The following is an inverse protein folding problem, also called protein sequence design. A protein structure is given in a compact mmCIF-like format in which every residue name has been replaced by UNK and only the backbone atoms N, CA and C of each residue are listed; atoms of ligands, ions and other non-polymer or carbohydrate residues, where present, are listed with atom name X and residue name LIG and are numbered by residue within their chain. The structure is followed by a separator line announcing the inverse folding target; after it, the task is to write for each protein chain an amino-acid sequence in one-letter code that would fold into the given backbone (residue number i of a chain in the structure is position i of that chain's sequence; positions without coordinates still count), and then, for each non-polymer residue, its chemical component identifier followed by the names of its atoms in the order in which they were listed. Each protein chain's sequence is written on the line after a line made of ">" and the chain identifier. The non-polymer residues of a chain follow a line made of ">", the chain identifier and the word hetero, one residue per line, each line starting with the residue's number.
data_IF_635506187022
#
_entry.id   IF_635506187022
#
_cell.length_a   1.000
_cell.length_b   1.000
_cell.length_c   1.000
_cell.angle_alpha   90.00
_cell.angle_beta   90.00
_cell.angle_gamma   90.00
#
_symmetry.space_group_name_H-M   'P 1'
#
loop_
_entity.id
_entity.type
_entity.pdbx_description
1 polymer ?
#
# COMPACT_ATOMS: atom_id res chain seq x y z
N UNK A 1 51.71 67.38 20.17
CA UNK A 1 50.15 67.06 20.42
C UNK A 1 50.17 66.04 19.52
N UNK A 2 50.29 65.23 19.11
CA UNK A 2 50.02 63.62 17.91
C UNK A 2 50.24 62.56 18.81
N UNK A 3 50.11 62.36 20.15
CA UNK A 3 50.69 60.97 20.38
C UNK A 3 48.87 60.60 20.69
N UNK A 4 48.42 61.35 21.87
CA UNK A 4 47.20 61.45 21.99
C UNK A 4 45.62 60.85 21.02
N UNK A 5 46.24 61.52 20.04
CA UNK A 5 45.07 61.67 19.08
C UNK A 5 45.40 60.41 17.87
N UNK A 6 46.24 59.45 18.02
CA UNK A 6 46.43 58.06 17.40
C UNK A 6 46.12 57.15 18.82
N UNK A 7 46.39 57.46 19.60
CA UNK A 7 45.29 56.28 20.81
C UNK A 7 44.28 56.29 20.53
N UNK A 8 43.59 57.54 20.67
CA UNK A 8 42.04 57.71 20.42
C UNK A 8 41.52 57.05 18.73
N UNK A 9 42.35 57.20 18.23
CA UNK A 9 42.28 56.63 16.64
C UNK A 9 41.69 55.30 16.83
N UNK A 10 42.75 54.17 17.51
CA UNK A 10 43.17 52.95 17.69
C UNK A 10 41.85 52.73 18.78
N UNK A 11 41.44 53.11 19.41
CA UNK A 11 40.56 52.81 20.13
C UNK A 11 39.37 52.63 19.73
N UNK A 12 38.95 54.35 18.79
CA UNK A 12 37.67 53.88 17.79
C UNK A 12 37.75 52.86 17.05
N UNK A 13 39.01 52.59 16.18
CA UNK A 13 38.94 51.38 15.37
C UNK A 13 38.73 50.01 16.40
N UNK A 14 39.05 49.85 17.41
CA UNK A 14 38.68 48.49 18.38
C UNK A 14 37.55 48.54 18.25
N UNK A 15 36.50 49.62 18.80
CA UNK A 15 35.31 49.87 19.70
C UNK A 15 34.58 49.89 18.13
N UNK A 16 34.33 50.31 17.05
CA UNK A 16 34.09 50.23 16.17
C UNK A 16 33.91 48.86 15.23
N UNK A 17 35.34 47.96 15.56
CA UNK A 17 35.26 46.85 15.10
C UNK A 17 34.64 45.39 16.08
N UNK A 18 34.95 45.64 17.27
CA UNK A 18 33.74 44.75 18.28
C UNK A 18 32.25 45.23 18.04
N UNK A 19 32.25 46.36 17.65
CA UNK A 19 30.73 46.69 17.03
C UNK A 19 29.83 45.76 16.07
N UNK A 20 30.93 45.90 15.09
CA UNK A 20 30.55 45.17 13.90
C UNK A 20 30.71 43.76 14.10
N UNK A 21 31.72 42.99 14.88
CA UNK A 21 31.54 41.64 15.28
C UNK A 21 30.35 41.06 15.82
N UNK A 22 30.17 41.80 16.72
CA UNK A 22 28.41 42.01 17.36
C UNK A 22 27.67 41.55 16.67
N UNK A 23 27.19 42.69 16.12
CA UNK A 23 26.50 43.13 14.75
C UNK A 23 26.13 41.75 13.71
N UNK A 24 27.12 41.33 13.51
CA UNK A 24 27.38 40.14 12.60
C UNK A 24 26.96 39.33 13.20
N UNK A 25 27.30 38.68 14.38
CA UNK A 25 26.97 37.37 14.78
C UNK A 25 25.76 37.63 15.42
N UNK A 26 25.39 38.32 15.93
CA UNK A 26 24.02 38.94 16.06
C UNK A 26 22.79 38.29 14.62
N UNK A 27 23.46 38.58 13.50
CA UNK A 27 22.95 38.75 11.85
C UNK A 27 22.78 37.37 11.92
N UNK A 28 24.32 36.68 12.51
CA UNK A 28 24.30 35.53 11.90
C UNK A 28 23.31 34.25 12.81
N UNK A 29 23.02 34.27 13.89
CA UNK A 29 22.16 34.09 15.34
C UNK A 29 20.82 33.90 14.78
N UNK A 30 20.14 34.77 14.62
CA UNK A 30 19.08 35.11 13.77
C UNK A 30 18.84 33.71 12.54
N UNK A 31 19.81 34.17 11.89
CA UNK A 31 19.48 33.21 10.14
C UNK A 31 19.62 32.01 10.87
N UNK A 32 20.70 31.57 11.82
CA UNK A 32 20.56 30.33 12.37
C UNK A 32 19.45 29.51 13.29
N UNK A 33 18.51 30.71 13.80
CA UNK A 33 17.97 30.40 14.41
C UNK A 33 16.34 30.04 13.58
N UNK A 34 15.77 30.56 12.83
CA UNK A 34 15.19 30.54 11.37
C UNK A 34 15.77 29.21 11.00
N UNK A 35 16.64 29.09 10.36
CA UNK A 35 16.46 27.26 9.92
C UNK A 35 16.53 26.20 10.38
N UNK A 36 17.08 26.04 11.83
CA UNK A 36 17.03 25.30 12.49
C UNK A 36 15.45 24.90 13.03
N UNK A 37 14.70 26.18 12.96
CA UNK A 37 12.89 26.18 13.20
C UNK A 37 12.19 25.43 12.00
N UNK A 38 12.68 25.53 11.19
CA UNK A 38 11.80 24.79 10.34
C UNK A 38 12.69 23.69 9.68
N UNK A 39 13.90 23.00 9.86
CA UNK A 39 14.49 21.88 9.52
C UNK A 39 13.43 21.24 10.99
N UNK A 40 13.26 21.27 11.95
CA UNK A 40 12.80 20.68 12.92
C UNK A 40 11.47 20.59 12.83
N UNK A 41 10.41 21.35 12.52
CA UNK A 41 9.30 21.36 11.98
C UNK A 41 9.19 20.63 10.69
N UNK A 42 9.84 20.67 9.75
CA UNK A 42 9.43 19.43 8.04
C UNK A 42 10.30 18.05 8.56
N UNK A 43 11.56 18.00 9.49
CA UNK A 43 11.69 16.78 10.54
C UNK A 43 10.70 16.28 11.14
N UNK A 44 10.10 16.75 12.31
CA UNK A 44 8.34 16.74 12.82
C UNK A 44 7.57 16.31 12.47
N UNK A 45 6.99 16.76 10.77
CA UNK A 45 5.93 16.61 10.09
C UNK A 45 5.77 14.75 9.40
N UNK A 46 7.80 14.73 8.98
CA UNK A 46 8.25 13.71 8.10
C UNK A 46 7.86 12.08 9.58
N UNK A 47 8.29 12.69 10.17
CA UNK A 47 8.23 11.60 11.48
C UNK A 47 6.75 11.36 12.01
N UNK A 48 5.74 12.15 12.27
CA UNK A 48 4.35 12.71 11.71
C UNK A 48 3.93 11.19 11.03
N UNK A 49 4.41 11.48 9.69
CA UNK A 49 3.64 10.41 8.59
C UNK A 49 4.22 9.37 8.42
N UNK A 50 5.85 9.04 9.07
CA UNK A 50 6.22 7.19 9.07
C UNK A 50 5.48 6.90 10.07
N UNK A 51 4.93 7.36 11.33
CA UNK A 51 4.20 6.83 12.10
C UNK A 51 2.72 6.57 11.48
N UNK A 52 1.84 7.57 10.76
CA UNK A 52 0.85 7.06 10.34
C UNK A 52 0.83 6.21 9.58
N UNK A 53 1.74 6.31 8.40
CA UNK A 53 1.89 5.33 7.39
C UNK A 53 1.73 3.86 8.00
N UNK A 54 2.36 3.94 8.90
CA UNK A 54 2.89 2.55 9.88
C UNK A 54 1.79 2.07 10.53
N UNK A 55 0.98 3.03 11.03
CA UNK A 55 -0.67 2.30 11.90
C UNK A 55 -1.32 2.15 10.42
N UNK A 56 -1.65 2.95 9.55
CA UNK A 56 -2.34 2.51 8.84
C UNK A 56 -2.04 0.84 8.07
N UNK A 57 -0.84 0.89 7.51
CA UNK A 57 -0.31 -0.58 7.24
C UNK A 57 -0.46 -1.33 8.36
N UNK A 58 -0.33 -1.64 9.59
CA UNK A 58 -0.74 -2.55 10.55
C UNK A 58 -2.34 -2.80 10.73
N UNK A 59 -2.78 -1.63 10.52
CA UNK A 59 -4.53 -2.43 9.92
C UNK A 59 -5.02 -2.50 9.32
N UNK A 60 -3.97 -2.44 8.26
CA UNK A 60 -4.41 -3.00 6.90
C UNK A 60 -4.33 -4.29 6.99
N UNK A 61 -2.95 -4.94 7.34
CA UNK A 61 -2.53 -6.53 8.18
C UNK A 61 -3.42 -7.22 9.16
N UNK A 62 -4.22 -6.89 9.83
CA UNK A 62 -4.96 -7.12 10.57
C UNK A 62 -6.30 -7.11 9.91
N UNK A 63 -6.97 -6.63 8.81
CA UNK A 63 -8.19 -6.61 8.19
C UNK A 63 -7.66 -7.87 6.87
N UNK A 64 -6.39 -8.03 6.61
CA UNK A 64 -6.01 -9.33 5.45
C UNK A 64 -5.95 -10.44 6.46
N UNK A 65 -5.97 -10.85 7.58
CA UNK A 65 -5.47 -11.38 8.36
C UNK A 65 -6.58 -12.95 7.89
N UNK A 66 -6.33 -14.11 7.49
CA UNK A 66 -6.77 -15.46 6.72
C UNK A 66 -7.43 -15.75 8.14
N UNK A 67 -7.42 -15.82 9.47
CA UNK A 67 -8.03 -16.32 10.24
C UNK A 67 -9.64 -15.30 10.87
N UNK A 68 -9.23 -14.40 10.42
CA UNK A 68 -10.21 -13.52 11.28
C UNK A 68 -11.21 -12.98 9.99
N UNK A 69 -10.46 -13.19 8.52
CA UNK A 69 -10.94 -13.68 7.42
C UNK A 69 -12.14 -15.27 7.73
N UNK A 70 -11.83 -16.21 7.81
CA UNK A 70 -12.48 -17.03 7.91
C UNK A 70 -13.23 -16.63 9.41
N UNK A 71 -13.04 -16.49 10.25
CA UNK A 71 -14.55 -15.96 11.07
C UNK A 71 -15.76 -15.08 10.58
N UNK A 72 -15.06 -14.45 9.72
CA UNK A 72 -15.89 -13.17 9.12
C UNK A 72 -16.79 -13.72 8.47
N UNK A 73 -16.28 -14.66 7.63
CA UNK A 73 -17.07 -15.34 6.61
C UNK A 73 -18.03 -16.93 7.36
N UNK A 74 -17.65 -17.19 8.37
CA UNK A 74 -18.74 -17.98 8.92
C UNK A 74 -19.96 -17.57 9.85
N UNK A 75 -19.23 -16.47 10.63
CA UNK A 75 -20.20 -16.13 11.34
C UNK A 75 -21.40 -14.96 11.13
N UNK A 76 -21.35 -14.14 9.37
CA UNK A 76 -22.12 -13.79 8.53
C UNK A 76 -22.25 -12.26 8.83
N UNK A 77 -21.85 -11.83 10.31
CA UNK A 77 -21.85 -11.04 10.69
C UNK A 77 -20.87 -9.79 10.26
N UNK A 78 -21.53 -8.37 9.60
CA UNK A 78 -20.61 -6.82 9.62
C UNK A 78 -19.70 -7.34 8.38
N UNK A 79 -20.03 -7.95 7.35
CA UNK A 79 -19.35 -7.92 5.72
C UNK A 79 -19.25 -6.27 5.55
N UNK A 80 -20.45 -5.57 5.34
CA UNK A 80 -20.61 -4.50 4.92
C UNK A 80 -19.56 -3.50 6.18
N UNK A 81 -19.31 -3.31 7.23
CA UNK A 81 -18.39 -2.75 7.79
C UNK A 81 -16.84 -2.85 7.65
N UNK A 82 -16.97 -4.48 7.83
CA UNK A 82 -15.58 -4.73 7.02
C UNK A 82 -15.13 -4.10 5.32
N UNK A 83 -15.55 -4.38 4.72
CA UNK A 83 -15.69 -3.54 3.24
C UNK A 83 -14.83 -2.22 3.22
N UNK A 84 -16.52 -1.04 4.05
CA UNK A 84 -16.12 0.35 3.81
C UNK A 84 -14.60 0.36 5.14
N UNK A 85 -14.34 -0.45 6.38
CA UNK A 85 -12.54 -0.06 6.69
C UNK A 85 -11.95 -0.32 6.02
N UNK A 86 -12.12 -1.67 5.18
CA UNK A 86 -11.23 -1.91 4.33
C UNK A 86 -10.85 -0.73 3.30
N UNK A 87 -11.49 -0.09 2.65
CA UNK A 87 -11.77 1.01 1.45
C UNK A 87 -11.30 2.25 2.19
N UNK A 88 -11.38 2.33 2.89
CA UNK A 88 -11.36 3.59 4.00
C UNK A 88 -9.52 3.12 4.40
N UNK A 89 -9.41 2.36 5.20
CA UNK A 89 -8.00 2.12 5.17
C UNK A 89 -6.74 2.27 4.28
N UNK A 90 -7.24 1.73 2.25
CA UNK A 90 -6.80 1.47 1.38
C UNK A 90 -6.59 3.43 0.84
N UNK A 91 -7.51 3.88 0.91
CA UNK A 91 -7.65 5.14 0.88
C UNK A 91 -7.01 5.97 1.14
N UNK A 92 -6.18 5.72 3.10
CA UNK A 92 -5.94 6.34 3.34
C UNK A 92 -4.39 6.26 3.36
N UNK A 93 -4.27 4.91 3.09
CA UNK A 93 -2.34 4.79 2.80
C UNK A 93 -2.15 4.91 1.07
N UNK A 94 -3.07 5.14 0.26
CA UNK A 94 -2.92 6.21 -0.94
C UNK A 94 -2.75 7.55 -0.64
N UNK A 95 -3.38 8.44 0.00
CA UNK A 95 -3.26 9.50 0.15
C UNK A 95 -1.86 10.08 1.00
N UNK A 96 -1.47 9.13 1.82
CA UNK A 96 -0.38 9.52 2.29
C UNK A 96 1.00 9.55 1.60
N UNK A 97 0.88 8.15 0.57
CA UNK A 97 1.93 7.96 -0.47
C UNK A 97 1.69 8.74 -1.51
N UNK A 98 3.31 9.47 -2.19
CA UNK A 98 3.28 10.33 -3.13
C UNK A 98 2.81 9.55 -4.39
N UNK A 99 2.32 9.79 -5.31
CA UNK A 99 1.83 9.57 -6.68
C UNK A 99 2.73 9.93 -7.65
N UNK A 100 3.73 10.29 -7.05
CA UNK A 100 4.99 10.97 -8.18
C UNK A 100 6.24 9.57 -8.32
N UNK A 101 6.55 9.31 -6.94
CA UNK A 101 7.10 7.81 -6.29
C UNK A 101 7.15 7.07 -6.92
N UNK A 102 8.17 6.20 -7.70
CA UNK A 102 8.17 4.75 -8.34
C UNK A 102 8.16 3.96 -7.34
N UNK A 103 8.14 4.19 -5.90
CA UNK A 103 8.43 3.19 -4.61
C UNK A 103 6.94 3.17 -3.95
N UNK A 104 6.70 4.37 -4.72
CA UNK A 104 5.53 4.78 -3.43
C UNK A 104 4.21 3.88 -4.88
N UNK A 105 4.34 4.32 -6.18
CA UNK A 105 3.31 3.41 -7.36
C UNK A 105 3.38 2.53 -6.93
N UNK A 106 4.82 1.50 -6.90
CA UNK A 106 4.73 -0.24 -6.51
C UNK A 106 3.69 -0.40 -5.16
N UNK A 107 4.13 0.53 -3.99
CA UNK A 107 3.19 -0.10 -3.18
C UNK A 107 1.56 0.46 -2.95
N UNK A 108 1.22 1.64 -3.66
CA UNK A 108 -0.04 1.60 -3.69
C UNK A 108 -0.56 0.27 -4.80
N UNK A 109 -0.08 0.02 -5.60
CA UNK A 109 -0.46 -1.43 -6.39
C UNK A 109 -1.02 -2.47 -5.56
N UNK A 110 0.17 -2.53 -5.24
CA UNK A 110 0.20 -4.13 -3.84
C UNK A 110 -0.79 -3.50 -3.19
N UNK A 111 -1.34 -2.54 -2.44
CA UNK A 111 -1.89 -2.65 -1.57
C UNK A 111 -3.69 -2.56 -2.16
N UNK A 112 -3.71 -1.88 -3.65
CA UNK A 112 -4.93 -2.32 -4.18
C UNK A 112 -5.08 -3.87 -4.58
N UNK A 113 -4.06 -4.52 -4.81
CA UNK A 113 -3.92 -5.53 -5.57
C UNK A 113 -4.50 -6.89 -4.32
N UNK A 114 -4.17 -6.03 -2.97
CA UNK A 114 -4.55 -6.46 -1.55
C UNK A 114 -6.09 -6.70 -1.68
N UNK A 115 -6.06 -5.49 -1.73
CA UNK A 115 -7.58 -5.04 -1.43
C UNK A 115 -8.85 -6.04 -2.29
N UNK A 116 -8.00 -6.22 -4.20
CA UNK A 116 -9.17 -6.81 -4.86
C UNK A 116 -8.98 -8.22 -4.47
N UNK A 117 -8.11 -8.86 -3.80
CA UNK A 117 -7.80 -10.44 -3.57
C UNK A 117 -8.98 -10.47 -2.14
N UNK A 118 -8.77 -9.87 -1.04
CA UNK A 118 -9.63 -9.67 -0.48
C UNK A 118 -11.02 -9.71 -0.34
N UNK A 119 -11.99 -8.94 -1.17
CA UNK A 119 -12.74 -8.84 -1.67
C UNK A 119 -13.18 -9.92 -2.55
N UNK A 120 -12.47 -10.25 -3.45
CA UNK A 120 -12.72 -11.74 -4.22
C UNK A 120 -12.46 -13.02 -3.26
N UNK A 121 -11.78 -13.02 -2.32
CA UNK A 121 -12.39 -14.20 -1.39
C UNK A 121 -13.24 -14.00 -0.56
N UNK A 122 -14.08 -13.13 -0.76
CA UNK A 122 -15.49 -12.95 0.42
C UNK A 122 -16.74 -12.96 -0.61
N UNK A 123 -16.41 -12.61 -1.71
CA UNK A 123 -17.29 -12.90 -2.94
C UNK A 123 -17.24 -14.72 -3.46
N UNK A 124 -16.46 -15.43 -2.76
CA UNK A 124 -16.29 -16.94 -3.20
C UNK A 124 -17.53 -17.35 -2.50
N UNK A 125 -16.93 -16.66 -1.27
CA UNK A 125 -17.69 -17.28 0.08
C UNK A 125 -18.98 -17.25 0.00
N UNK A 126 -19.46 -15.94 -0.65
CA UNK A 126 -20.83 -15.74 -0.87
C UNK A 126 -21.63 -16.63 -1.67
N UNK A 127 -20.61 -16.65 -3.04
CA UNK A 127 -21.35 -17.33 -4.22
C UNK A 127 -21.78 -18.76 -3.46
N UNK A 128 -20.41 -19.56 -2.82
CA UNK A 128 -20.64 -20.53 -2.52
C UNK A 128 -21.92 -20.60 -1.81
N UNK A 129 -21.81 -20.35 -0.68
CA UNK A 129 -22.96 -20.13 0.67
C UNK A 129 -24.28 -19.88 -0.59
N UNK A 130 -24.40 -19.13 -1.36
CA UNK A 130 -25.77 -18.08 -1.77
C UNK A 130 -26.20 -19.86 -2.92
N UNK A 131 -25.38 -20.60 -3.71
CA UNK A 131 -25.48 -21.47 -4.31
C UNK A 131 -25.69 -22.97 -3.07
N UNK A 132 -25.67 -23.27 -2.16
CA UNK A 132 -25.67 -24.25 -1.38
C UNK A 132 -26.87 -23.82 -0.18
N UNK A 133 -27.62 -22.52 -0.21
CA UNK A 133 -28.43 -22.53 0.31
C UNK A 133 -30.08 -22.89 -0.66
N UNK A 134 -29.66 -23.38 -1.88
CA UNK A 134 -31.06 -23.45 -2.79
C UNK A 134 -31.29 -24.59 -2.49
N UNK A 135 -32.91 -24.58 -2.02
CA UNK A 135 -33.41 -25.85 -1.82
C UNK A 135 -33.66 -26.54 -3.42
N UNK A 136 -33.89 -26.41 -4.47
CA UNK A 136 -33.93 -26.89 -5.58
C UNK A 136 -33.27 -26.51 -6.87
N UNK A 137 -33.08 -27.53 -7.41
CA UNK A 137 -32.09 -27.30 -9.03
C UNK A 137 -32.31 -26.38 -9.49
N UNK A 138 -33.21 -25.70 -9.69
CA UNK A 138 -33.78 -24.66 -10.09
C UNK A 138 -33.68 -23.19 -10.04
N UNK A 139 -33.43 -23.29 -8.35
CA UNK A 139 -33.04 -22.50 -7.62
C UNK A 139 -31.57 -22.00 -8.09
N UNK A 140 -30.22 -23.40 -8.39
CA UNK A 140 -29.48 -22.95 -7.72
C UNK A 140 -28.71 -22.15 -9.35
N UNK A 141 -29.18 -21.82 -10.24
CA UNK A 141 -29.05 -20.79 -11.29
C UNK A 141 -29.56 -19.96 -10.81
N UNK A 142 -30.70 -19.65 -10.72
CA UNK A 142 -31.54 -18.48 -9.65
C UNK A 142 -30.26 -17.37 -8.90
N UNK A 143 -29.79 -18.29 -7.94
CA UNK A 143 -28.84 -17.64 -6.94
C UNK A 143 -27.62 -17.51 -7.18
N UNK A 144 -27.29 -18.20 -8.27
CA UNK A 144 -25.88 -18.24 -8.81
C UNK A 144 -25.76 -16.84 -9.82
N UNK A 145 -26.69 -16.23 -10.46
CA UNK A 145 -27.13 -15.45 -11.13
C UNK A 145 -27.38 -14.02 -10.20
N UNK A 146 -28.11 -13.90 -9.30
CA UNK A 146 -28.12 -13.16 -8.34
C UNK A 146 -26.03 -13.32 -7.65
N UNK A 147 -26.17 -14.16 -7.17
CA UNK A 147 -24.30 -13.71 -6.70
C UNK A 147 -23.63 -12.94 -7.93
N UNK A 148 -23.95 -13.23 -9.45
CA UNK A 148 -22.91 -12.39 -10.36
C UNK A 148 -23.10 -11.11 -10.08
N UNK A 149 -24.77 -10.79 -10.48
CA UNK A 149 -24.62 -9.81 -10.46
C UNK A 149 -24.46 -8.49 -8.79
N UNK A 150 -24.22 -9.48 -7.39
CA UNK A 150 -23.45 -8.58 -6.39
C UNK A 150 -22.23 -8.49 -6.94
N UNK A 151 -21.57 -8.96 -7.99
CA UNK A 151 -20.10 -8.96 -7.63
C UNK A 151 -19.33 -7.45 -8.43
N UNK A 152 -18.52 -7.34 -7.35
CA UNK A 152 -17.85 -5.51 -7.98
C UNK A 152 -16.54 -6.17 -8.39
N UNK A 153 -15.79 -7.12 -7.90
CA UNK A 153 -14.59 -7.18 -8.73
C UNK A 153 -14.38 -7.97 -9.29
N UNK A 154 -13.68 -7.85 -10.93
CA UNK A 154 -13.05 -7.85 -12.23
C UNK A 154 -12.32 -9.73 -11.97
N UNK A 155 -11.70 -9.71 -10.84
CA UNK A 155 -10.77 -10.86 -9.94
C UNK A 155 -11.63 -12.23 -10.20
N UNK A 156 -12.26 -12.24 -9.12
CA UNK A 156 -13.33 -13.29 -9.43
C UNK A 156 -14.30 -14.06 -10.91
N UNK A 157 -14.44 -12.82 -11.44
CA UNK A 157 -15.34 -12.77 -12.35
C UNK A 157 -14.88 -13.86 -13.57
N UNK A 158 -13.09 -13.29 -14.11
CA UNK A 158 -12.02 -14.01 -15.12
C UNK A 158 -11.89 -15.19 -14.14
N UNK A 159 -11.81 -15.30 -12.68
CA UNK A 159 -11.59 -16.92 -12.29
C UNK A 159 -12.75 -17.88 -12.50
N UNK A 160 -13.73 -17.16 -12.61
CA UNK A 160 -14.87 -18.10 -13.15
C UNK A 160 -15.20 -18.30 -14.72
N UNK A 161 -14.34 -17.22 -15.14
CA UNK A 161 -14.48 -17.46 -16.61
C UNK A 161 -13.34 -18.36 -17.51
N UNK A 162 -11.83 -18.47 -16.31
CA UNK A 162 -11.34 -19.33 -16.84
C UNK A 162 -11.44 -20.89 -15.92
N UNK A 163 -12.24 -21.06 -15.46
CA UNK A 163 -13.40 -22.39 -15.14
C UNK A 163 -14.13 -22.86 -15.94
N UNK A 164 -15.18 -21.60 -16.75
CA UNK A 164 -15.83 -22.84 -17.66
C UNK A 164 -15.45 -22.89 -18.70
N UNK A 165 -14.35 -21.77 -19.40
CA UNK A 165 -13.21 -22.12 -20.24
C UNK A 165 -12.32 -23.84 -20.29
N UNK A 166 -11.88 -24.25 -19.04
CA UNK A 166 -11.30 -25.18 -19.11
C UNK A 166 -11.75 -26.48 -18.86
N UNK A 167 -13.71 -26.38 -18.22
CA UNK A 167 -14.27 -27.28 -18.57
C UNK A 167 -14.78 -27.55 -19.80
N UNK A 168 -14.96 -26.39 -20.49
CA UNK A 168 -15.85 -26.87 -22.09
C UNK A 168 -14.31 -26.66 -23.01
N UNK A 169 -13.10 -26.51 -22.33
CA UNK A 169 -12.24 -26.93 -23.35
C UNK A 169 -11.94 -26.04 -24.49
N UNK A 170 -12.70 -24.78 -24.58
CA UNK A 170 -12.41 -23.68 -24.97
C UNK A 170 -11.24 -22.88 -25.31
N UNK A 171 -10.33 -22.52 -25.83
CA UNK A 171 -8.81 -21.46 -25.83
C UNK A 171 -9.09 -20.47 -25.72
N UNK A 172 -8.61 -19.77 -24.80
CA UNK A 172 -8.60 -18.31 -23.79
C UNK A 172 -8.98 -17.16 -25.58
N UNK A 173 -9.90 -16.79 -25.59
CA UNK A 173 -10.32 -14.85 -26.12
C UNK A 173 -9.13 -14.24 -25.48
N UNK A 174 -8.35 -13.84 -26.48
CA UNK A 174 -7.56 -12.65 -25.90
C UNK A 174 -7.93 -11.55 -25.47
N UNK A 175 -9.17 -11.23 -25.37
CA UNK A 175 -9.88 -9.78 -25.06
C UNK A 175 -10.24 -10.09 -23.48
N UNK A 176 -10.27 -10.90 -22.68
CA UNK A 176 -10.87 -10.67 -21.79
C UNK A 176 -10.54 -9.95 -20.53
N UNK A 177 -9.00 -9.35 -20.87
CA UNK A 177 -8.85 -8.40 -20.05
C UNK A 177 -9.07 -7.21 -20.14
N UNK A 178 -9.59 -6.74 -21.72
CA UNK A 178 -10.07 -6.10 -21.78
C UNK A 178 -11.70 -5.28 -21.62
N UNK A 179 -12.34 -6.14 -21.04
CA UNK A 179 -13.69 -5.84 -20.70
C UNK A 179 -14.19 -5.49 -19.44
N UNK A 180 -15.44 -4.48 -19.42
CA UNK A 180 -15.54 -4.00 -18.38
C UNK A 180 -16.29 -4.63 -17.38
N UNK A 181 -16.68 -4.30 -16.26
CA UNK A 181 -17.13 -5.15 -15.38
C UNK A 181 -18.89 -5.53 -15.52
N UNK A 182 -19.52 -5.00 -16.36
CA UNK A 182 -20.96 -5.46 -16.79
C UNK A 182 -20.64 -6.59 -18.33
N UNK A 183 -20.02 -6.47 -19.03
CA UNK A 183 -19.52 -7.39 -19.85
C UNK A 183 -19.08 -8.14 -19.26
N UNK A 184 -17.98 -8.56 -18.52
CA UNK A 184 -17.58 -9.59 -17.79
C UNK A 184 -18.64 -10.48 -16.76
N UNK A 185 -19.52 -9.66 -16.43
CA UNK A 185 -20.88 -10.77 -15.94
C UNK A 185 -21.66 -11.36 -16.53
N UNK A 186 -21.80 -10.02 -18.27
CA UNK A 186 -22.75 -10.95 -18.83
C UNK A 186 -22.10 -12.07 -19.75
N UNK A 187 -20.80 -12.33 -19.56
CA UNK A 187 -20.05 -13.26 -20.40
C UNK A 187 -19.92 -14.53 -19.08
N UNK A 188 -19.85 -14.40 -18.28
CA UNK A 188 -19.79 -15.37 -17.00
C UNK A 188 -21.14 -16.28 -16.89
N UNK A 189 -22.20 -15.31 -17.24
CA UNK A 189 -24.12 -15.69 -16.84
C UNK A 189 -23.77 -16.45 -18.24
N UNK A 190 -23.60 -16.10 -19.46
CA UNK A 190 -23.56 -16.88 -20.94
C UNK A 190 -22.95 -17.98 -21.03
N UNK A 191 -21.56 -18.11 -20.59
CA UNK A 191 -20.50 -19.05 -20.28
C UNK A 191 -21.04 -20.27 -19.31
N UNK A 192 -21.74 -20.00 -18.37
CA UNK A 192 -22.54 -20.79 -17.13
C UNK A 192 -24.27 -21.16 -17.54
N UNK A 193 -24.19 -20.72 -18.73
CA UNK A 193 -25.95 -20.90 -19.18
C UNK A 193 -26.44 -22.33 -18.95
N UNK A 194 -27.17 -22.31 -18.11
CA UNK A 194 -28.12 -23.46 -17.93
C UNK A 194 -27.29 -24.83 -17.59
N UNK A 195 -26.10 -24.80 -17.56
CA UNK A 195 -25.12 -25.75 -16.67
C UNK A 195 -24.72 -25.92 -15.70
N UNK A 196 -25.92 -26.53 -15.31
CA UNK A 196 -26.11 -27.00 -13.86
C UNK A 196 -24.65 -27.79 -12.94
N UNK A 197 -23.78 -28.71 -14.01
CA UNK A 197 -23.17 -29.15 -13.43
C UNK A 197 -21.70 -28.44 -13.11
N UNK A 198 -21.68 -27.22 -14.32
CA UNK A 198 -20.62 -26.44 -14.33
C UNK A 198 -20.90 -25.28 -13.07
N UNK A 199 -22.09 -24.95 -12.91
CA UNK A 199 -22.59 -24.95 -11.57
C UNK A 199 -21.66 -25.02 -10.09
N UNK A 200 -22.47 -26.07 -9.97
CA UNK A 200 -22.07 -27.37 -8.95
C UNK A 200 -20.54 -27.13 -8.80
N UNK A 201 -19.60 -27.46 -10.00
CA UNK A 201 -18.29 -27.74 -10.06
C UNK A 201 -17.27 -26.43 -9.22
N UNK A 202 -18.36 -25.04 -9.15
CA UNK A 202 -17.97 -24.18 -8.87
C UNK A 202 -17.84 -24.20 -7.06
N UNK A 203 -18.90 -24.92 -6.63
CA UNK A 203 -19.24 -24.91 -5.32
C UNK A 203 -17.86 -26.18 -4.75
N UNK A 204 -17.07 -26.67 -5.62
CA UNK A 204 -16.06 -28.62 -5.25
C UNK A 204 -14.77 -27.44 -5.40
N UNK A 205 -14.62 -27.09 -6.30
CA UNK A 205 -13.07 -26.09 -7.00
C UNK A 205 -13.14 -24.80 -5.52
N UNK A 206 -14.26 -24.10 -4.78
CA UNK A 206 -14.20 -22.83 -4.40
C UNK A 206 -13.29 -23.26 -3.48
N UNK A 207 -13.04 -24.34 -2.59
CA UNK A 207 -12.10 -24.50 -1.43
C UNK A 207 -10.83 -24.29 -2.08
N UNK A 208 -9.89 -24.97 -3.22
CA UNK A 208 -9.30 -24.65 -3.52
C UNK A 208 -8.89 -23.19 -4.29
N UNK A 209 -9.89 -22.47 -4.74
CA UNK A 209 -9.75 -20.94 -5.11
C UNK A 209 -9.63 -20.41 -3.89
N UNK A 210 -10.08 -20.50 -3.06
CA UNK A 210 -9.99 -19.76 -1.48
C UNK A 210 -8.40 -20.22 -0.81
N UNK A 211 -8.08 -21.34 -1.05
CA UNK A 211 -6.44 -21.53 -0.67
C UNK A 211 -5.17 -20.69 -1.50
N UNK A 212 -5.63 -20.82 -2.96
CA UNK A 212 -5.35 -20.15 -3.97
C UNK A 212 -4.98 -18.05 -3.08
N UNK A 213 -6.16 -17.67 -2.79
CA UNK A 213 -6.20 -16.81 -2.58
C UNK A 213 -5.59 -16.40 -1.20
N UNK A 214 -5.68 -17.34 -0.15
CA UNK A 214 -4.84 -17.35 1.13
C UNK A 214 -2.92 -17.12 0.43
N UNK A 215 -2.80 -18.24 0.21
CA UNK A 215 -1.34 -17.96 -0.85
C UNK A 215 -0.95 -16.20 -0.88
N UNK A 216 -1.84 -16.28 -2.15
CA UNK A 216 -1.49 -14.81 -2.67
C UNK A 216 -2.03 -13.69 -1.71
N UNK A 217 -2.84 -13.20 -0.70
CA UNK A 217 -2.97 -12.35 0.71
C UNK A 217 -1.50 -13.07 1.14
N UNK A 218 -0.81 -13.75 1.29
CA UNK A 218 0.33 -14.01 2.26
C UNK A 218 1.72 -13.71 1.64
N UNK A 219 1.70 -13.90 0.61
CA UNK A 219 2.62 -13.06 -0.54
C UNK A 219 2.67 -11.77 -0.58
N UNK A 220 1.28 -10.93 -0.68
CA UNK A 220 1.19 -9.83 -0.71
C UNK A 220 1.13 -9.05 0.17
N UNK A 221 1.09 -9.97 1.28
CA UNK A 221 1.36 -8.84 2.72
C UNK A 221 2.89 -8.77 2.91
N UNK A 222 3.66 -10.11 2.62
CA UNK A 222 5.20 -9.89 2.44
C UNK A 222 5.43 -8.58 1.44
N UNK A 223 5.12 -8.71 0.20
CA UNK A 223 5.68 -7.66 -0.86
C UNK A 223 5.65 -6.47 0.30
N UNK A 224 4.09 -6.29 0.49
CA UNK A 224 3.81 -4.69 1.13
C UNK A 224 4.74 -4.61 2.20
N UNK A 225 4.66 -5.90 2.95
CA UNK A 225 6.13 -5.13 4.08
C UNK A 225 7.28 -4.80 3.70
N UNK A 226 8.25 -5.37 2.89
CA UNK A 226 9.16 -5.16 2.07
C UNK A 226 9.25 -3.49 1.63
N UNK A 227 8.40 -3.04 0.80
CA UNK A 227 8.46 -1.83 0.70
C UNK A 227 7.64 -0.68 1.36
N UNK A 228 6.94 -1.25 2.30
CA UNK A 228 6.69 -0.12 3.46
C UNK A 228 8.45 0.08 4.01
N UNK A 229 8.87 -1.28 4.46
CA UNK A 229 10.35 -1.10 5.30
C UNK A 229 11.15 -0.18 4.42
N UNK A 230 11.21 -0.37 3.07
CA UNK A 230 12.31 0.24 2.55
C UNK A 230 11.64 1.97 2.58
N UNK A 231 10.15 2.11 1.96
CA UNK A 231 9.93 3.55 2.13
C UNK A 231 10.19 4.25 3.29
N UNK A 232 10.43 3.76 4.96
CA UNK A 232 10.34 4.07 5.89
C UNK A 232 11.48 4.45 5.90
N UNK A 233 12.74 3.63 5.36
CA UNK A 233 13.98 3.52 5.94
C UNK A 233 14.26 4.54 5.02
N UNK A 234 13.60 4.27 3.45
CA UNK A 234 14.41 5.85 2.91
C UNK A 234 14.34 6.92 3.76
N UNK A 235 13.13 7.11 3.98
CA UNK A 235 12.54 8.70 4.58
C UNK A 235 13.26 9.07 5.72
N UNK A 236 13.58 7.98 6.98
CA UNK A 236 14.25 8.28 7.63
C UNK A 236 15.59 8.78 7.65
N UNK A 237 16.02 8.09 6.26
CA UNK A 237 17.85 8.26 5.92
C UNK A 237 17.65 9.88 6.15
N UNK A 238 16.50 10.13 4.74
CA UNK A 238 16.51 11.51 4.21
C UNK A 238 16.54 12.66 5.25
N UNK A 239 14.91 11.83 6.43
CA UNK A 239 15.69 13.20 7.78
C UNK A 239 16.87 13.37 7.99
N UNK A 240 17.87 12.13 8.48
CA UNK A 240 19.42 12.22 8.84
C UNK A 240 20.41 13.09 8.41
N UNK A 241 20.05 12.70 6.48
CA UNK A 241 21.09 13.63 5.64
C UNK A 241 20.56 14.87 5.95
N UNK A 242 19.18 15.16 5.73
CA UNK A 242 18.54 16.84 6.04
C UNK A 242 18.94 17.92 6.86
N UNK A 243 19.04 17.19 8.26
CA UNK A 243 19.41 17.63 9.59
C UNK A 243 20.66 17.94 9.56
N UNK A 244 21.44 17.07 8.97
CA UNK A 244 22.73 17.56 8.91
C UNK A 244 23.91 18.05 8.24
N UNK A 245 23.22 18.30 6.99
CA UNK A 245 24.02 18.89 6.02
C UNK A 245 22.94 19.96 5.43
N UNK A 246 22.17 20.96 5.60
CA UNK A 246 21.41 21.77 5.22
C UNK A 246 22.37 22.44 4.41
N UNK A 247 22.06 23.55 3.99
CA UNK A 247 21.13 23.44 2.38
C UNK A 247 21.69 22.91 1.33
N UNK A 248 22.77 22.54 1.34
CA UNK A 248 24.08 21.41 0.52
C UNK A 248 23.70 20.24 0.12
N UNK A 249 22.36 19.40 0.33
CA UNK A 249 21.93 18.22 0.55
C UNK A 249 21.95 17.90 -0.59
N UNK A 250 22.65 16.78 -1.32
CA UNK A 250 22.64 15.92 -2.39
C UNK A 250 22.10 14.69 -1.70
N UNK A 251 20.93 14.85 -1.18
CA UNK A 251 19.66 13.18 -1.42
C UNK A 251 19.79 12.84 -2.50
N UNK A 252 20.27 11.44 -2.82
CA UNK A 252 19.75 10.65 -4.15
C UNK A 252 19.11 9.71 -3.48
N UNK A 253 17.82 9.89 -3.83
CA UNK A 253 16.72 8.88 -3.32
C UNK A 253 16.75 7.75 -4.40
N UNK A 254 17.06 7.92 -5.22
CA UNK A 254 16.94 6.29 -6.29
C UNK A 254 17.99 5.85 -5.62
N UNK A 255 19.20 5.93 -5.82
CA UNK A 255 20.15 5.84 -5.30
C UNK A 255 20.02 4.78 -3.65
N UNK A 256 19.46 5.91 -2.73
CA UNK A 256 19.38 5.13 -1.35
C UNK A 256 18.66 3.94 -1.83
N UNK A 257 17.27 4.03 -2.79
CA UNK A 257 16.70 3.12 -2.87
C UNK A 257 16.46 1.63 -3.15
N UNK A 258 18.00 2.11 -4.36
CA UNK A 258 18.39 0.75 -4.93
C UNK A 258 19.26 -0.17 -3.67
N UNK A 259 20.22 0.55 -3.15
CA UNK A 259 20.93 -0.18 -1.98
C UNK A 259 20.05 -0.83 -0.65
N UNK A 260 18.80 -0.15 -0.38
CA UNK A 260 17.65 -0.85 -0.01
C UNK A 260 17.08 -1.83 0.02
N UNK A 261 17.24 -1.88 -1.60
CA UNK A 261 17.11 -3.40 -1.93
C UNK A 261 17.27 -4.15 -1.84
N UNK A 262 18.92 -3.80 -2.50
CA UNK A 262 19.59 -5.05 -2.33
C UNK A 262 20.04 -5.38 -0.83
N UNK A 263 20.67 -4.70 0.36
CA UNK A 263 20.50 -5.20 1.36
C UNK A 263 19.17 -5.93 1.65
N UNK A 264 17.41 -5.90 1.60
CA UNK A 264 16.90 -6.65 1.75
C UNK A 264 16.61 -7.84 1.05
N UNK A 265 17.04 -8.00 -0.42
CA UNK A 265 17.40 -9.33 -0.92
C UNK A 265 18.19 -10.10 0.16
N UNK A 266 19.35 -9.53 -0.01
CA UNK A 266 20.11 -10.21 1.04
C UNK A 266 19.95 -10.82 2.21
N UNK A 267 19.37 -9.55 2.92
CA UNK A 267 18.79 -10.60 4.52
C UNK A 267 17.71 -11.22 4.49
N UNK A 268 16.54 -11.69 3.10
CA UNK A 268 16.27 -12.60 2.53
C UNK A 268 16.35 -13.95 2.40
N UNK A 269 17.49 -13.83 1.69
CA UNK A 269 18.19 -14.87 1.49
C UNK A 269 19.01 -15.77 2.56
N UNK A 270 19.67 -14.84 3.59
CA UNK A 270 19.96 -15.18 4.38
C UNK A 270 18.81 -15.98 5.60
N UNK A 271 18.05 -15.43 5.88
CA UNK A 271 16.90 -16.20 6.68
C UNK A 271 16.49 -17.74 5.85
N UNK A 272 16.39 -17.85 4.57
CA UNK A 272 15.66 -18.78 4.10
C UNK A 272 17.20 -19.63 4.15
N UNK A 273 18.31 -19.60 3.88
CA UNK A 273 19.47 -20.29 4.22
C UNK A 273 19.72 -21.25 5.85
N UNK A 274 18.55 -20.24 6.63
CA UNK A 274 18.68 -20.77 7.95
C UNK A 274 17.13 -21.90 8.40
N UNK A 275 16.58 -22.09 7.37
CA UNK A 275 15.10 -22.90 7.76
C UNK A 275 15.57 -24.31 6.91
#
# INVERSE_FOLDING_TARGET
>A
MRIGELEIAIIDIITFTGILITLLTGVLNLFQNKKTLYINNITRFRVIWITTLRTHIASLKELSNITNLYIRTKDGSNKIEYRRELDKIVSLIKMHLNFTGKLDIELILKVEELKATLNSYLLIYYCKNAIKSAERNEDITTKFYEAIDVMSEKKILKEFLAMANSYKNVEHKNNINLLNLLELKNEVKSAYRDDLQLINNIVEKSDYIVSNYENEIESLNRDIDELVQICLKAEWIRCKVETRIWPYNKYDEERVITKLKDEYKNISHKMQTYK
#
